data_IF_223732079789
#
_entry.id   IF_223732079789
#
_cell.length_a   1.000
_cell.length_b   1.000
_cell.length_c   1.000
_cell.angle_alpha   90.00
_cell.angle_beta   90.00
_cell.angle_gamma   90.00
#
_symmetry.space_group_name_H-M   'P 1'
#
loop_
_entity.id
_entity.type
_entity.pdbx_description
1 polymer ?
#
# COMPACT_ATOMS: atom_id res chain seq x y z
N UNK A 1 -18.88 18.13 -20.16
CA UNK A 1 -18.96 17.87 -21.63
C UNK A 1 -18.35 16.00 -21.60
N UNK A 2 -18.69 15.72 -22.92
CA UNK A 2 -18.34 14.03 -23.24
C UNK A 2 -16.81 14.47 -23.38
N UNK A 3 -15.66 13.06 -23.23
CA UNK A 3 -14.46 13.32 -23.94
C UNK A 3 -14.91 12.97 -25.57
N UNK A 4 -14.07 13.44 -26.76
CA UNK A 4 -14.20 13.14 -27.49
C UNK A 4 -13.92 11.58 -27.94
N UNK A 5 -14.33 10.88 -29.18
CA UNK A 5 -14.11 9.61 -29.63
C UNK A 5 -12.67 9.58 -29.71
N UNK A 6 -11.94 10.87 -30.57
CA UNK A 6 -10.28 10.79 -30.86
C UNK A 6 -9.44 11.10 -29.47
N UNK A 7 -9.99 11.23 -28.46
CA UNK A 7 -9.47 11.49 -27.42
C UNK A 7 -9.35 10.45 -26.57
N UNK A 8 -10.81 9.67 -26.32
CA UNK A 8 -10.78 8.64 -25.56
C UNK A 8 -9.20 7.31 -26.40
N UNK A 9 -9.27 7.36 -27.75
CA UNK A 9 -8.57 6.62 -28.32
C UNK A 9 -7.19 6.68 -28.19
N UNK A 10 -7.09 8.29 -28.35
CA UNK A 10 -5.59 8.27 -28.19
C UNK A 10 -5.27 8.23 -25.74
N UNK A 11 -6.43 8.47 -25.54
CA UNK A 11 -6.13 7.67 -24.11
C UNK A 11 -5.65 6.55 -24.23
N UNK A 12 -6.39 5.49 -25.06
CA UNK A 12 -6.16 4.03 -24.37
C UNK A 12 -5.08 3.77 -25.26
N UNK A 13 -4.67 4.18 -26.61
CA UNK A 13 -3.18 4.42 -26.76
C UNK A 13 -2.24 4.37 -26.56
N UNK A 14 -1.94 5.66 -25.16
CA UNK A 14 -1.13 6.05 -24.30
C UNK A 14 -1.00 5.04 -23.24
N UNK A 15 -1.95 3.64 -22.84
CA UNK A 15 -1.81 2.80 -21.75
C UNK A 15 -1.57 1.74 -22.75
N UNK A 16 -1.55 1.43 -24.23
CA UNK A 16 -1.26 0.64 -24.34
C UNK A 16 0.47 0.71 -24.98
N UNK A 17 0.53 1.82 -25.46
CA UNK A 17 2.24 2.23 -25.47
C UNK A 17 2.65 2.25 -24.99
N UNK A 18 2.95 1.77 -23.26
CA UNK A 18 3.18 2.46 -22.16
C UNK A 18 4.03 3.65 -21.88
N UNK A 19 3.32 4.50 -22.23
CA UNK A 19 2.74 5.97 -21.88
C UNK A 19 4.09 6.72 -22.81
N UNK A 20 4.70 6.29 -23.86
CA UNK A 20 5.80 6.78 -24.90
C UNK A 20 4.27 7.79 -25.60
N UNK A 21 4.95 9.16 -25.11
CA UNK A 21 3.70 10.06 -26.09
C UNK A 21 4.35 10.67 -27.39
N UNK A 22 5.64 10.15 -27.96
CA UNK A 22 6.10 10.89 -29.26
C UNK A 22 5.69 9.57 -30.04
N UNK A 23 5.08 8.39 -29.74
CA UNK A 23 4.42 7.11 -30.65
C UNK A 23 3.48 7.57 -30.48
N UNK A 24 3.33 8.36 -29.53
CA UNK A 24 0.84 8.10 -29.69
C UNK A 24 0.95 9.10 -29.92
N UNK A 25 1.40 10.30 -30.31
CA UNK A 25 1.10 11.77 -31.16
C UNK A 25 1.54 11.27 -32.59
N UNK A 26 2.82 10.32 -33.25
CA UNK A 26 2.92 10.04 -34.37
C UNK A 26 1.66 9.12 -35.12
N UNK A 27 1.41 8.37 -33.81
CA UNK A 27 0.64 7.23 -34.29
C UNK A 27 -1.19 7.76 -34.62
N UNK A 28 -1.36 8.82 -33.85
CA UNK A 28 -2.75 9.56 -34.21
C UNK A 28 -2.45 10.50 -34.98
N UNK A 29 -1.56 11.21 -35.55
CA UNK A 29 -0.74 12.13 -36.22
C UNK A 29 -1.33 13.36 -35.29
N UNK A 30 -1.35 13.90 -34.33
CA UNK A 30 -1.35 14.73 -33.69
C UNK A 30 -0.42 15.77 -33.42
N UNK A 31 -0.88 17.38 -33.61
CA UNK A 31 0.27 18.19 -33.42
C UNK A 31 0.46 17.96 -32.09
N UNK A 32 1.41 18.70 -31.47
CA UNK A 32 2.31 18.94 -30.00
C UNK A 32 1.39 20.31 -29.80
N UNK A 33 0.75 20.92 -30.39
CA UNK A 33 0.23 22.23 -29.97
C UNK A 33 -1.29 21.59 -29.23
N UNK A 34 -1.86 20.74 -30.49
CA UNK A 34 -3.27 20.11 -29.67
C UNK A 34 -2.89 19.68 -28.70
N UNK A 35 -1.74 18.65 -28.45
CA UNK A 35 -1.50 17.66 -27.35
C UNK A 35 -1.31 18.37 -26.67
N UNK A 36 -0.88 19.76 -26.17
CA UNK A 36 -0.65 20.60 -24.61
C UNK A 36 -1.99 21.05 -24.51
N UNK A 37 -2.78 21.49 -25.75
CA UNK A 37 -4.07 22.23 -25.27
C UNK A 37 -5.07 20.94 -24.59
N UNK A 38 -4.88 20.17 -25.07
CA UNK A 38 -5.87 18.59 -24.68
C UNK A 38 -5.30 18.35 -22.79
N UNK A 39 -3.85 18.29 -22.56
CA UNK A 39 -3.29 18.25 -21.38
C UNK A 39 -3.76 19.68 -20.57
N UNK A 40 -4.14 20.69 -21.09
CA UNK A 40 -4.59 22.12 -20.24
C UNK A 40 -6.07 21.64 -20.11
N UNK A 41 -6.93 20.71 -20.70
CA UNK A 41 -8.56 20.34 -20.71
C UNK A 41 -8.65 19.62 -19.41
N UNK A 42 -9.33 19.91 -18.49
CA UNK A 42 -9.84 19.19 -17.41
C UNK A 42 -10.26 18.04 -17.48
N UNK A 43 -11.16 17.70 -18.69
CA UNK A 43 -12.51 17.09 -19.05
C UNK A 43 -10.85 15.49 -19.66
N UNK A 44 -9.92 15.85 -20.29
CA UNK A 44 -9.23 15.01 -20.96
C UNK A 44 -7.90 14.57 -19.96
N UNK A 45 -7.87 15.31 -18.29
CA UNK A 45 -7.10 14.58 -17.57
C UNK A 45 -7.89 14.08 -16.59
N UNK A 46 -9.49 14.19 -16.38
CA UNK A 46 -10.13 13.18 -15.63
C UNK A 46 -10.48 11.50 -16.52
N UNK A 47 -10.61 12.00 -17.61
CA UNK A 47 -10.41 10.77 -18.55
C UNK A 47 -9.08 9.56 -18.62
N UNK A 48 -7.84 10.52 -18.07
CA UNK A 48 -6.53 9.81 -17.91
C UNK A 48 -6.51 8.80 -16.25
N UNK A 49 -7.23 9.71 -15.87
CA UNK A 49 -7.27 9.27 -14.51
C UNK A 49 -8.10 8.55 -14.29
N UNK A 50 -9.07 8.56 -14.89
CA UNK A 50 -10.37 7.32 -14.58
C UNK A 50 -9.86 6.14 -15.08
N UNK A 51 -9.08 5.94 -16.56
CA UNK A 51 -8.83 5.41 -16.91
C UNK A 51 -7.39 4.35 -15.91
N UNK A 52 -6.92 5.04 -15.30
CA UNK A 52 -5.41 4.91 -14.19
C UNK A 52 -6.34 4.16 -13.34
N UNK A 53 -7.43 4.50 -12.76
CA UNK A 53 -8.16 4.06 -11.86
C UNK A 53 -8.28 2.52 -11.86
N UNK A 54 -9.11 2.54 -13.47
CA UNK A 54 -9.61 1.44 -13.81
C UNK A 54 -8.29 0.43 -14.08
N UNK A 55 -7.34 0.76 -14.49
CA UNK A 55 -6.13 -0.07 -14.54
C UNK A 55 -5.56 -0.63 -12.88
N UNK A 56 -5.60 0.19 -11.72
CA UNK A 56 -5.35 0.02 -10.77
C UNK A 56 -5.99 -1.28 -10.34
N UNK A 57 -7.67 -0.61 -10.45
CA UNK A 57 -8.79 -1.68 -9.84
C UNK A 57 -8.65 -2.99 -10.24
N UNK A 58 -8.41 -3.15 -11.68
CA UNK A 58 -7.81 -4.07 -12.48
C UNK A 58 -6.96 -5.03 -11.67
N UNK A 59 -5.82 -4.83 -11.70
CA UNK A 59 -4.96 -4.97 -10.71
C UNK A 59 -4.88 -5.30 -9.13
N UNK A 60 -5.72 -4.81 -8.58
CA UNK A 60 -6.14 -5.56 -7.25
C UNK A 60 -7.01 -6.41 -7.40
N UNK A 61 -8.31 -6.23 -8.41
CA UNK A 61 -8.66 -7.51 -8.58
C UNK A 61 -7.84 -9.19 -8.98
N UNK A 62 -6.95 -8.67 -9.63
CA UNK A 62 -5.52 -9.52 -10.34
C UNK A 62 -5.32 -10.17 -8.83
N UNK A 63 -5.06 -9.32 -8.29
CA UNK A 63 -3.84 -9.51 -6.81
C UNK A 63 -4.97 -10.85 -5.73
N UNK A 64 -6.20 -9.91 -5.21
CA UNK A 64 -7.33 -10.57 -4.81
C UNK A 64 -7.66 -11.82 -5.13
N UNK A 65 -7.51 -12.25 -6.79
CA UNK A 65 -7.91 -13.30 -7.50
C UNK A 65 -6.71 -14.77 -6.70
N UNK A 66 -5.46 -13.94 -6.80
CA UNK A 66 -4.34 -14.81 -6.46
C UNK A 66 -3.89 -14.99 -5.28
N UNK A 67 -4.33 -13.69 -3.98
CA UNK A 67 -4.47 -13.88 -2.38
C UNK A 67 -4.17 -15.43 -2.20
N UNK A 68 -5.66 -16.28 -2.06
CA UNK A 68 -6.05 -17.34 -2.08
C UNK A 68 -4.89 -18.77 -1.91
N UNK A 69 -4.94 -18.53 -3.52
CA UNK A 69 -3.38 -19.18 -3.85
C UNK A 69 -1.71 -18.98 -3.23
N UNK A 70 -1.57 -17.67 -3.33
CA UNK A 70 -0.46 -17.28 -2.57
C UNK A 70 -0.79 -17.64 -0.92
N UNK A 71 -1.53 -17.57 -0.34
CA UNK A 71 -1.48 -17.81 0.81
C UNK A 71 -1.17 -19.03 0.99
N UNK A 72 -2.04 -20.01 0.05
CA UNK A 72 -2.05 -21.81 0.51
C UNK A 72 -0.70 -21.91 0.04
N UNK A 73 0.59 -21.14 -1.01
CA UNK A 73 2.32 -21.38 -0.71
C UNK A 73 2.54 -20.92 0.17
N UNK A 74 2.50 -20.33 0.81
CA UNK A 74 2.88 -19.65 2.33
C UNK A 74 2.99 -20.86 3.23
N UNK A 75 1.96 -21.48 3.39
CA UNK A 75 1.74 -22.51 4.07
C UNK A 75 2.26 -23.67 3.93
N UNK A 76 2.06 -23.91 2.75
CA UNK A 76 3.59 -24.90 1.86
C UNK A 76 4.93 -24.63 2.01
N UNK A 77 5.49 -23.15 2.55
CA UNK A 77 6.35 -23.18 2.73
C UNK A 77 6.60 -22.93 3.95
N UNK A 78 5.77 -22.93 5.05
CA UNK A 78 6.32 -23.07 6.63
C UNK A 78 6.21 -24.15 6.94
N UNK A 79 6.29 -25.84 5.73
CA UNK A 79 6.44 -26.84 5.93
C UNK A 79 8.09 -27.21 5.18
N UNK A 80 8.59 -26.32 5.01
CA UNK A 80 10.03 -26.52 3.61
C UNK A 80 11.41 -26.76 5.03
N UNK A 81 11.99 -27.61 4.62
CA UNK A 81 13.21 -28.33 4.85
C UNK A 81 14.37 -27.21 5.32
N UNK A 82 13.70 -25.80 4.53
CA UNK A 82 15.17 -24.84 5.05
C UNK A 82 14.55 -23.97 6.35
N UNK A 83 14.84 -23.74 7.16
CA UNK A 83 14.50 -23.30 8.31
C UNK A 83 14.50 -22.02 7.95
N UNK A 84 15.89 -21.27 7.68
CA UNK A 84 15.29 -19.37 6.86
C UNK A 84 14.02 -19.26 5.58
N UNK A 85 14.07 -20.54 5.42
CA UNK A 85 12.58 -19.85 3.83
C UNK A 85 10.90 -20.15 4.89
N UNK A 86 11.11 -21.78 6.20
CA UNK A 86 10.52 -21.65 6.58
C UNK A 86 9.91 -20.58 7.52
N UNK A 87 10.81 -19.71 8.18
CA UNK A 87 11.04 -18.63 9.44
C UNK A 87 10.57 -17.24 8.13
N UNK A 88 10.55 -17.70 7.62
CA UNK A 88 10.29 -16.31 6.76
C UNK A 88 8.87 -16.64 6.25
N UNK A 89 8.41 -17.18 5.71
CA UNK A 89 7.01 -17.61 5.34
C UNK A 89 6.14 -17.39 6.66
N UNK A 90 6.43 -17.94 7.78
CA UNK A 90 5.85 -17.65 8.73
C UNK A 90 5.49 -16.15 9.21
N UNK A 91 6.28 -15.42 9.18
CA UNK A 91 6.68 -14.13 9.26
C UNK A 91 5.90 -13.26 8.63
N UNK A 92 5.69 -13.34 7.14
CA UNK A 92 5.01 -13.40 6.27
C UNK A 92 3.47 -13.28 6.45
N UNK A 93 3.11 -14.72 7.16
CA UNK A 93 2.06 -15.09 7.08
C UNK A 93 1.26 -14.14 8.73
N UNK A 94 2.16 -14.18 9.25
CA UNK A 94 1.91 -12.64 10.76
C UNK A 94 1.56 -11.40 10.35
N UNK A 95 2.43 -10.97 9.35
CA UNK A 95 2.26 -9.87 9.07
C UNK A 95 1.33 -9.88 8.17
N UNK A 96 0.37 -10.66 7.52
CA UNK A 96 -0.43 -10.27 6.99
C UNK A 96 -2.10 -10.36 7.41
N UNK A 97 -1.85 -11.03 9.18
CA UNK A 97 -3.22 -10.77 9.80
C UNK A 97 -3.91 -9.02 9.80
N UNK A 98 -5.00 -9.13 9.04
CA UNK A 98 -5.78 -7.71 9.33
C UNK A 98 -6.45 -7.33 10.88
N UNK A 99 -5.25 -6.21 10.91
CA UNK A 99 -5.82 -6.16 12.82
C UNK A 99 -3.81 -5.77 13.32
N UNK A 100 -2.98 -6.26 12.28
CA UNK A 100 -1.47 -5.93 12.50
C UNK A 100 -1.66 -5.15 11.75
N UNK A 101 -1.91 -3.82 11.72
CA UNK A 101 -1.06 -2.71 11.17
C UNK A 101 -0.02 -1.98 12.12
N UNK A 102 1.18 -2.83 11.32
CA UNK A 102 2.65 -2.69 12.10
C UNK A 102 2.69 -0.66 11.50
N UNK A 103 2.26 0.17 12.79
CA UNK A 103 2.87 1.15 12.42
C UNK A 103 4.40 1.03 12.34
N UNK A 104 4.73 0.91 11.25
CA UNK A 104 5.79 1.43 11.05
C UNK A 104 5.88 3.46 10.78
N UNK A 105 5.98 3.92 11.73
CA UNK A 105 6.31 4.74 12.73
C UNK A 105 6.68 5.01 14.28
N UNK A 106 7.57 4.86 14.31
CA UNK A 106 7.70 5.54 15.71
C UNK A 106 7.42 6.61 16.20
N UNK A 107 6.33 7.13 16.48
CA UNK A 107 6.08 7.92 17.49
C UNK A 107 5.57 7.13 18.54
N UNK A 108 7.10 7.70 19.61
CA UNK A 108 6.68 7.37 20.93
C UNK A 108 5.59 8.56 21.09
N UNK A 109 4.39 7.91 21.58
CA UNK A 109 3.22 8.30 22.40
C UNK A 109 3.74 8.62 23.48
N UNK A 110 4.00 9.83 23.74
CA UNK A 110 4.45 10.28 25.08
C UNK A 110 3.66 9.44 26.04
N UNK A 111 3.96 8.47 26.89
CA UNK A 111 3.86 7.91 27.85
C UNK A 111 3.29 9.21 29.07
N UNK A 112 1.93 9.31 29.14
CA UNK A 112 1.64 10.51 29.54
C UNK A 112 2.46 10.42 31.41
N UNK A 113 3.56 11.23 31.25
CA UNK A 113 4.50 11.26 32.51
C UNK A 113 3.73 11.25 33.79
N UNK A 114 3.90 10.11 34.55
CA UNK A 114 3.20 9.80 35.72
C UNK A 114 3.71 10.86 36.64
N UNK A 115 2.93 12.00 37.19
CA UNK A 115 3.33 13.07 37.93
C UNK A 115 4.33 12.21 39.22
N UNK A 116 5.74 12.89 39.33
CA UNK A 116 7.21 12.33 39.73
C UNK A 116 6.71 11.80 41.13
N UNK A 117 5.83 12.38 42.04
CA UNK A 117 5.20 12.13 43.53
C UNK A 117 4.73 10.71 43.39
N UNK A 118 3.45 10.26 42.29
CA UNK A 118 2.89 9.56 41.86
C UNK A 118 3.50 8.22 41.72
N UNK A 119 4.26 8.20 40.71
CA UNK A 119 5.73 6.87 40.42
C UNK A 119 6.34 7.06 41.66
N UNK A 120 7.08 7.98 42.41
CA UNK A 120 7.55 7.48 43.75
C UNK A 120 6.74 6.27 44.93
N UNK A 121 5.12 7.06 44.79
CA UNK A 121 4.44 6.04 45.89
C UNK A 121 4.27 4.69 45.39
N UNK A 122 4.27 4.60 43.79
CA UNK A 122 3.86 3.33 43.24
C UNK A 122 5.06 2.61 43.58
N UNK A 123 6.24 3.21 43.20
CA UNK A 123 7.42 2.04 43.94
C UNK A 123 7.84 2.36 45.01
N UNK A 124 7.45 3.08 45.88
CA UNK A 124 7.67 2.94 47.41
C UNK A 124 6.98 1.17 47.66
N UNK A 125 5.13 1.27 47.46
CA UNK A 125 4.72 0.40 47.72
C UNK A 125 4.81 -1.08 47.37
N UNK A 126 4.94 -0.75 46.10
CA UNK A 126 6.20 -2.13 45.21
C UNK A 126 7.38 -2.54 45.95
N UNK A 127 8.23 -2.15 46.44
CA UNK A 127 9.16 -2.42 47.31
C UNK A 127 9.06 -2.94 48.34
N UNK A 128 7.95 -2.23 49.40
CA UNK A 128 7.42 -2.96 50.39
C UNK A 128 6.88 -4.60 50.22
N UNK A 129 6.19 -4.44 49.09
CA UNK A 129 5.54 -5.86 48.85
C UNK A 129 6.59 -6.65 48.41
N UNK A 130 7.45 -6.51 48.04
CA UNK A 130 8.43 -7.08 47.66
C UNK A 130 9.51 -7.92 48.94
N UNK A 131 9.91 -7.06 49.74
CA UNK A 131 9.77 -7.28 51.07
C UNK A 131 8.64 -8.34 51.80
N UNK A 132 7.57 -7.94 51.99
CA UNK A 132 6.99 -8.96 53.02
C UNK A 132 6.40 -10.42 51.93
N UNK A 133 6.85 -10.34 50.94
CA UNK A 133 7.14 -11.89 50.14
C UNK A 133 8.20 -12.69 50.10
N UNK A 134 9.38 -12.51 51.01
CA UNK A 134 10.66 -12.73 50.98
C UNK A 134 10.97 -13.06 52.44
N UNK A 135 9.90 -12.78 53.35
CA UNK A 135 9.48 -13.68 54.78
C UNK A 135 8.74 -14.87 54.42
#
# INVERSE_FOLDING_TARGET
MKLTQKQIKVINDLFEMNGDETAVLEKNKLSPILWRRWLCSKEFIEGIECKLESYKMAGQILLARYNAVAAARLVQLCESKSSETSRKACMVILANKPGIKQNEEGEDEPVSSLEPETASKILAILAERKRNKSL
#
